data_IF_593682247245
#
_entry.id   IF_593682247245
#
_cell.length_a   1.000
_cell.length_b   1.000
_cell.length_c   1.000
_cell.angle_alpha   90.00
_cell.angle_beta   90.00
_cell.angle_gamma   90.00
#
_symmetry.space_group_name_H-M   'P 1'
#
loop_
_entity.id
_entity.type
_entity.pdbx_description
1 polymer ?
#
# COMPACT_ATOMS: atom_id res chain seq x y z
N UNK A 1 -4.38 -31.15 11.61
CA UNK A 1 -4.92 -30.46 11.42
C UNK A 1 -6.29 -30.58 11.09
N UNK A 2 -7.35 -30.05 11.69
CA UNK A 2 -8.73 -31.05 11.52
C UNK A 2 -9.25 -29.55 11.36
N UNK A 3 -9.87 -29.31 10.21
CA UNK A 3 -10.17 -28.22 9.56
C UNK A 3 -12.29 -28.42 9.87
N UNK A 4 -12.53 -27.70 10.86
CA UNK A 4 -13.50 -27.27 11.23
C UNK A 4 -14.51 -26.02 10.34
N UNK A 5 -15.46 -27.03 9.39
CA UNK A 5 -15.97 -26.43 8.79
C UNK A 5 -17.58 -26.13 9.85
N UNK A 6 -17.26 -25.03 9.79
CA UNK A 6 -18.18 -24.13 10.68
C UNK A 6 -20.18 -24.21 9.46
N UNK A 7 -20.79 -24.80 9.24
CA UNK A 7 -21.85 -24.33 8.87
C UNK A 7 -22.50 -23.19 9.31
N UNK A 8 -22.43 -21.80 8.43
CA UNK A 8 -23.15 -20.59 8.48
C UNK A 8 -24.91 -21.24 7.74
N UNK A 9 -25.32 -20.64 8.88
CA UNK A 9 -27.20 -20.76 8.48
C UNK A 9 -26.97 -19.64 7.28
N UNK A 10 -27.06 -19.77 5.94
CA UNK A 10 -27.34 -18.83 5.19
C UNK A 10 -28.39 -17.37 5.45
N UNK A 11 -28.72 -16.73 6.39
CA UNK A 11 -29.88 -15.66 6.12
C UNK A 11 -29.77 -14.80 5.15
N UNK A 12 -30.86 -14.47 4.53
CA UNK A 12 -31.03 -13.45 3.35
C UNK A 12 -30.49 -12.22 4.10
N UNK A 13 -29.84 -11.82 3.42
CA UNK A 13 -29.65 -10.11 3.50
C UNK A 13 -30.89 -9.30 3.75
N UNK A 14 -30.82 -7.68 4.41
CA UNK A 14 -31.98 -7.29 4.31
C UNK A 14 -31.04 -5.78 4.41
N UNK A 15 -32.28 -4.95 3.78
CA UNK A 15 -31.83 -3.80 3.99
C UNK A 15 -32.62 -3.01 4.80
N UNK A 16 -31.71 -1.83 5.46
CA UNK A 16 -32.45 -0.83 6.22
C UNK A 16 -33.04 0.59 6.32
N UNK A 17 -33.73 1.24 6.23
CA UNK A 17 -33.71 2.66 5.93
C UNK A 17 -32.73 3.56 6.66
N UNK A 18 -32.98 3.19 7.51
CA UNK A 18 -32.09 4.12 8.42
C UNK A 18 -31.11 3.44 9.72
N UNK A 19 -30.32 3.64 10.10
CA UNK A 19 -29.25 3.63 10.79
C UNK A 19 -29.93 2.89 12.13
N UNK A 20 -30.85 2.85 13.19
CA UNK A 20 -31.18 2.47 13.89
C UNK A 20 -31.79 1.52 13.13
N UNK A 21 -32.73 1.20 12.62
CA UNK A 21 -33.19 0.19 11.49
C UNK A 21 -32.61 -0.69 11.90
N UNK A 22 -31.09 -0.53 11.21
CA UNK A 22 -30.32 -1.44 11.14
C UNK A 22 -29.80 -2.28 11.68
N UNK A 23 -29.01 -1.97 12.98
CA UNK A 23 -28.53 -1.93 14.39
C UNK A 23 -30.37 -3.13 15.19
N UNK A 24 -31.42 -2.36 14.66
CA UNK A 24 -32.43 -3.31 15.45
C UNK A 24 -32.20 -4.96 14.29
N UNK A 25 -32.09 -4.26 13.16
CA UNK A 25 -32.01 -5.83 12.26
C UNK A 25 -30.84 -6.92 12.40
N UNK A 26 -29.90 -6.25 12.60
CA UNK A 26 -28.69 -6.84 12.69
C UNK A 26 -28.76 -7.24 14.45
N UNK A 27 -29.12 -6.76 15.39
CA UNK A 27 -29.27 -7.47 16.37
C UNK A 27 -30.04 -9.14 16.50
N UNK A 28 -30.96 -8.62 15.94
CA UNK A 28 -32.05 -9.59 15.91
C UNK A 28 -31.72 -10.25 15.25
N UNK A 29 -30.91 -10.49 13.99
CA UNK A 29 -30.65 -11.34 13.12
C UNK A 29 -29.55 -11.88 13.18
N UNK A 30 -28.48 -11.57 14.23
CA UNK A 30 -27.01 -11.78 14.54
C UNK A 30 -26.38 -11.81 13.21
N UNK A 31 -26.57 -10.53 12.88
CA UNK A 31 -25.78 -9.99 11.57
C UNK A 31 -24.93 -9.09 11.65
N UNK A 32 -23.99 -8.84 11.23
CA UNK A 32 -23.16 -7.39 11.19
C UNK A 32 -23.73 -6.12 9.74
N UNK A 33 -23.32 -5.09 10.07
CA UNK A 33 -23.83 -4.50 9.12
C UNK A 33 -23.10 -3.84 8.07
N UNK A 34 -23.59 -3.62 6.81
CA UNK A 34 -22.39 -3.01 5.67
C UNK A 34 -23.15 -1.60 5.58
N UNK A 35 -22.88 -0.55 5.71
CA UNK A 35 -23.43 1.02 5.68
C UNK A 35 -22.62 1.18 4.49
N UNK A 36 -23.17 1.83 3.85
CA UNK A 36 -22.60 2.97 2.65
C UNK A 36 -22.66 4.85 3.11
N UNK A 37 -21.28 5.22 3.54
CA UNK A 37 -21.60 6.94 3.54
C UNK A 37 -21.00 7.06 2.25
N UNK A 38 -22.22 7.73 1.68
CA UNK A 38 -22.08 8.83 0.59
C UNK A 38 -22.26 10.56 0.80
N UNK A 39 -22.19 11.26 0.15
CA UNK A 39 -22.99 12.43 0.47
C UNK A 39 -23.45 13.05 -0.98
N UNK A 40 -24.66 13.16 -1.25
CA UNK A 40 -25.87 13.71 -2.40
C UNK A 40 -25.59 14.94 -2.93
N UNK A 41 -25.01 15.99 -2.02
CA UNK A 41 -25.09 17.15 -2.48
C UNK A 41 -23.60 17.62 -3.14
N UNK A 42 -22.86 17.22 -2.90
CA UNK A 42 -21.30 17.57 -3.14
C UNK A 42 -20.41 15.93 -3.84
N UNK A 43 -21.25 14.88 -3.80
CA UNK A 43 -19.98 13.41 -4.13
C UNK A 43 -20.93 13.10 -5.49
N UNK A 44 -20.80 13.44 -6.67
CA UNK A 44 -21.75 12.41 -7.90
C UNK A 44 -21.49 11.52 -8.28
N UNK A 45 -19.95 10.93 -7.23
CA UNK A 45 -19.33 9.95 -8.31
C UNK A 45 -19.96 8.39 -6.96
N UNK A 46 -20.42 9.59 -5.77
CA UNK A 46 -20.50 8.44 -4.62
C UNK A 46 -22.30 8.35 -5.10
N UNK A 47 -23.09 9.31 -5.49
CA UNK A 47 -24.55 8.76 -6.16
C UNK A 47 -24.57 8.01 -7.74
N UNK A 48 -23.55 7.91 -8.39
CA UNK A 48 -23.27 7.07 -9.48
C UNK A 48 -23.05 5.84 -9.09
N UNK A 49 -22.30 5.11 -7.86
CA UNK A 49 -21.83 3.89 -7.26
C UNK A 49 -22.80 3.52 -6.64
N UNK A 50 -24.04 4.41 -5.86
CA UNK A 50 -25.27 4.09 -4.77
C UNK A 50 -26.18 3.68 -5.85
N UNK A 51 -26.56 4.22 -7.19
CA UNK A 51 -27.88 3.80 -7.94
C UNK A 51 -27.25 2.67 -8.71
N UNK A 52 -25.52 2.58 -9.47
CA UNK A 52 -25.15 1.61 -9.76
C UNK A 52 -24.73 0.34 -9.32
N UNK A 53 -24.58 0.45 -8.01
CA UNK A 53 -24.22 -0.92 -7.26
C UNK A 53 -25.00 -1.04 -5.76
N UNK A 54 -24.39 0.10 -5.23
CA UNK A 54 -25.16 -0.01 -3.70
C UNK A 54 -26.92 -0.38 -3.75
N UNK A 55 -27.38 -0.20 -4.58
CA UNK A 55 -29.06 -0.42 -4.67
C UNK A 55 -29.34 -1.38 -5.85
N UNK A 56 -28.68 -1.76 -6.02
CA UNK A 56 -29.12 -2.82 -6.95
C UNK A 56 -28.99 -4.33 -6.06
N UNK A 57 -29.89 -5.53 -6.51
CA UNK A 57 -29.81 -6.64 -5.91
C UNK A 57 -28.40 -6.94 -5.79
N UNK A 58 -27.92 -7.67 -5.00
CA UNK A 58 -26.73 -7.72 -4.20
C UNK A 58 -27.08 -9.07 -4.01
N UNK A 59 -25.74 -10.10 -4.45
CA UNK A 59 -25.58 -11.88 -4.17
C UNK A 59 -24.96 -11.87 -2.42
N UNK A 60 -24.42 -11.04 -1.71
CA UNK A 60 -24.22 -10.98 -0.43
C UNK A 60 -25.49 -11.06 0.30
N UNK A 61 -24.63 -12.05 0.66
CA UNK A 61 -26.23 -12.87 1.82
C UNK A 61 -25.43 -12.30 3.41
N UNK A 62 -26.58 -12.63 4.27
CA UNK A 62 -25.78 -12.43 5.71
C UNK A 62 -25.82 -11.76 6.31
N UNK A 63 -25.92 -10.46 5.67
CA UNK A 63 -25.60 -9.07 6.42
C UNK A 63 -26.75 -8.34 6.04
N UNK A 64 -27.18 -6.59 6.95
CA UNK A 64 -27.61 -5.76 6.51
C UNK A 64 -27.27 -4.38 5.88
N UNK A 65 -28.00 -4.63 5.25
CA UNK A 65 -27.02 -3.20 4.57
C UNK A 65 -28.00 -1.66 4.76
N UNK A 66 -27.13 -1.07 5.12
CA UNK A 66 -27.66 0.87 4.75
C UNK A 66 -26.85 1.77 4.50
N UNK A 67 -27.73 2.94 3.86
CA UNK A 67 -26.87 4.03 3.49
C UNK A 67 -26.82 4.99 4.80
N UNK A 68 -25.58 5.76 4.60
CA UNK A 68 -26.02 7.00 5.87
C UNK A 68 -25.60 8.44 4.42
N UNK A 69 -26.03 9.47 4.39
CA UNK A 69 -25.72 10.11 3.43
C UNK A 69 -25.19 11.79 4.38
N UNK A 70 -24.04 11.67 3.80
CA UNK A 70 -23.88 13.55 4.76
C UNK A 70 -23.46 14.13 4.10
N UNK A 71 -24.44 15.18 4.05
CA UNK A 71 -24.50 16.10 3.27
C UNK A 71 -23.23 17.36 3.97
N UNK A 72 -23.08 18.34 2.66
CA UNK A 72 -22.36 19.51 3.09
C UNK A 72 -23.13 20.34 3.70
N UNK A 73 -23.91 20.76 3.58
CA UNK A 73 -25.20 21.41 5.08
C UNK A 73 -26.04 20.75 5.43
N UNK A 74 -25.73 19.86 6.81
CA UNK A 74 -26.66 19.13 7.00
C UNK A 74 -28.01 19.81 7.45
N UNK A 75 -29.16 19.21 7.31
CA UNK A 75 -30.42 19.63 7.45
C UNK A 75 -31.20 18.70 8.94
N UNK A 76 -32.20 19.35 9.11
CA UNK A 76 -32.86 18.36 10.37
C UNK A 76 -33.18 17.21 9.96
N UNK A 77 -34.16 16.78 8.69
CA UNK A 77 -34.47 15.78 8.38
C UNK A 77 -32.77 14.78 7.63
N UNK A 78 -31.60 15.29 7.41
CA UNK A 78 -30.60 14.16 7.28
C UNK A 78 -29.88 13.70 9.08
N UNK A 79 -30.17 14.63 9.32
CA UNK A 79 -29.44 14.63 11.09
C UNK A 79 -30.37 13.90 11.51
N UNK A 80 -31.84 13.71 11.18
CA UNK A 80 -32.51 12.55 11.72
C UNK A 80 -32.55 11.49 11.39
N UNK A 81 -32.32 11.38 10.12
CA UNK A 81 -32.23 10.15 8.87
C UNK A 81 -30.86 9.50 9.81
N UNK A 82 -29.56 10.40 9.97
CA UNK A 82 -28.31 9.77 10.48
C UNK A 82 -28.42 9.08 12.24
N UNK A 83 -29.35 9.36 12.96
CA UNK A 83 -29.49 9.67 14.14
C UNK A 83 -28.51 8.13 14.84
N UNK A 84 -28.11 7.94 15.45
CA UNK A 84 -27.57 6.97 16.05
C UNK A 84 -25.93 6.53 15.32
N UNK A 85 -25.85 6.95 14.12
CA UNK A 85 -24.37 7.08 13.90
C UNK A 85 -23.19 8.13 13.83
N UNK A 86 -22.05 8.18 14.57
CA UNK A 86 -21.39 9.19 14.74
C UNK A 86 -20.52 9.58 13.21
N UNK A 87 -21.25 10.32 12.36
CA UNK A 87 -20.55 10.82 10.78
C UNK A 87 -18.79 10.94 11.19
N UNK A 88 -18.69 11.85 11.68
CA UNK A 88 -17.49 11.79 12.03
C UNK A 88 -16.50 10.63 12.16
N UNK A 89 -17.03 9.69 12.24
CA UNK A 89 -16.14 8.00 11.90
C UNK A 89 -15.85 7.80 10.83
N UNK A 90 -16.31 8.19 9.14
CA UNK A 90 -16.50 8.69 7.90
C UNK A 90 -15.28 9.33 7.48
N UNK A 91 -14.42 9.66 6.85
CA UNK A 91 -13.66 10.71 7.01
C UNK A 91 -13.19 10.71 5.36
N UNK A 92 -13.57 9.64 4.34
CA UNK A 92 -12.90 9.49 3.07
C UNK A 92 -14.17 9.05 2.25
N UNK A 93 -15.05 9.45 1.30
CA UNK A 93 -15.98 9.42 0.47
C UNK A 93 -16.07 8.95 -0.78
N UNK A 94 -16.69 7.86 -1.56
CA UNK A 94 -17.31 7.19 -0.93
C UNK A 94 -16.63 6.43 0.54
N UNK A 95 -17.64 5.46 1.13
CA UNK A 95 -16.80 4.58 2.00
C UNK A 95 -17.90 3.23 2.12
N UNK A 96 -17.49 2.42 1.90
CA UNK A 96 -17.70 0.91 2.68
C UNK A 96 -17.76 1.14 4.02
N UNK A 97 -18.29 0.45 5.50
CA UNK A 97 -17.92 0.36 6.32
C UNK A 97 -18.15 -1.09 7.29
N UNK A 98 -17.88 -1.62 7.56
CA UNK A 98 -18.47 -3.06 8.23
C UNK A 98 -18.55 -2.71 10.04
N UNK A 99 -19.88 -2.99 10.48
CA UNK A 99 -20.05 -3.09 11.98
C UNK A 99 -20.25 -4.11 12.43
N UNK A 100 -20.12 -4.72 13.78
CA UNK A 100 -20.94 -5.72 14.29
C UNK A 100 -22.09 -5.14 14.65
N UNK A 101 -23.16 -5.83 15.16
CA UNK A 101 -24.76 -5.83 15.05
C UNK A 101 -24.55 -4.72 16.17
N UNK A 102 -23.76 -4.58 17.17
CA UNK A 102 -23.64 -3.46 18.17
C UNK A 102 -23.56 -2.25 18.04
N UNK A 103 -22.94 -1.86 16.66
CA UNK A 103 -22.28 -0.72 16.03
C UNK A 103 -21.01 -0.47 16.40
N UNK A 104 -20.43 -1.78 16.54
CA UNK A 104 -18.63 -1.52 16.57
C UNK A 104 -18.03 -1.57 15.43
N UNK A 105 -16.90 -0.57 15.04
CA UNK A 105 -16.10 -1.22 13.58
C UNK A 105 -15.40 -2.10 13.40
N UNK A 106 -15.57 -2.71 12.44
CA UNK A 106 -14.50 -4.07 12.25
C UNK A 106 -13.99 -4.00 11.30
N UNK A 107 -14.41 -2.54 9.96
CA UNK A 107 -13.06 -2.49 9.62
C UNK A 107 -13.73 -1.49 8.24
N UNK A 108 -12.91 -1.03 7.18
CA UNK A 108 -13.74 -0.16 6.09
C UNK A 108 -12.92 -0.15 4.98
N UNK A 109 -14.06 0.41 3.58
CA UNK A 109 -12.96 0.79 2.35
C UNK A 109 -13.29 2.19 1.74
N UNK A 110 -12.42 2.66 1.61
CA UNK A 110 -12.32 4.52 0.80
C UNK A 110 -11.09 4.17 0.11
N UNK A 111 -10.90 5.43 -0.38
CA UNK A 111 -9.77 5.64 -1.34
C UNK A 111 -9.08 4.79 -1.87
N UNK A 112 -8.03 4.28 -2.21
CA UNK A 112 -7.56 3.11 -2.86
C UNK A 112 -7.74 1.88 -2.65
N UNK A 113 -8.64 1.88 -1.39
CA UNK A 113 -9.41 0.52 -1.17
C UNK A 113 -10.54 0.42 -1.73
N UNK A 114 -11.63 1.05 -2.43
CA UNK A 114 -12.51 1.40 -2.82
C UNK A 114 -12.62 2.04 -4.33
N UNK A 115 -12.13 0.88 -5.28
CA UNK A 115 -12.26 1.67 -6.63
C UNK A 115 -13.82 2.20 -7.29
N UNK A 116 -13.73 2.97 -7.47
CA UNK A 116 -14.69 4.11 -8.29
C UNK A 116 -15.17 3.76 -9.56
N UNK A 117 -15.47 2.60 -10.37
CA UNK A 117 -16.29 2.18 -11.53
C UNK A 117 -17.41 0.77 -10.30
N UNK A 118 -18.07 0.64 -11.28
CA UNK A 118 -19.26 -0.37 -10.80
C UNK A 118 -18.42 -2.10 -10.53
N UNK A 119 -17.93 -2.01 -11.64
CA UNK A 119 -17.50 -3.91 -11.74
C UNK A 119 -16.13 -3.76 -10.47
N UNK A 120 -15.68 -2.70 -10.01
CA UNK A 120 -14.33 -2.44 -9.15
C UNK A 120 -14.93 -2.39 -7.89
N UNK A 121 -16.14 -1.70 -7.55
CA UNK A 121 -16.73 -1.64 -6.39
C UNK A 121 -17.60 -2.98 -6.32
N UNK A 122 -18.52 -3.63 -6.94
CA UNK A 122 -19.20 -4.79 -6.62
C UNK A 122 -18.01 -6.01 -5.98
N UNK A 123 -17.15 -5.98 -7.14
CA UNK A 123 -15.96 -6.95 -6.22
C UNK A 123 -15.17 -6.59 -5.13
N UNK A 124 -14.65 -5.42 -4.89
CA UNK A 124 -14.60 -4.98 -3.35
C UNK A 124 -16.25 -5.45 -2.24
N UNK A 125 -16.83 -4.89 -2.62
CA UNK A 125 -17.97 -5.12 -1.83
C UNK A 125 -18.38 -6.59 -2.08
N UNK A 126 -18.55 -7.84 -2.35
CA UNK A 126 -18.01 -9.06 -2.55
C UNK A 126 -16.97 -9.80 -1.29
N UNK A 127 -15.95 -9.36 -1.84
CA UNK A 127 -14.65 -9.55 -0.99
C UNK A 127 -15.07 -9.24 0.36
N UNK A 128 -14.89 -7.78 0.68
CA UNK A 128 -15.42 -7.54 1.81
C UNK A 128 -16.35 -7.95 2.76
N UNK A 129 -17.60 -8.25 2.13
CA UNK A 129 -18.63 -9.14 2.81
C UNK A 129 -17.99 -10.27 3.45
N UNK A 130 -17.25 -10.67 2.53
CA UNK A 130 -16.75 -12.43 2.69
C UNK A 130 -15.87 -12.29 3.88
N UNK A 131 -15.32 -11.04 4.58
CA UNK A 131 -13.79 -11.03 5.27
C UNK A 131 -14.56 -10.35 6.38
N UNK A 132 -16.08 -9.89 6.02
CA UNK A 132 -16.63 -9.20 7.65
C UNK A 132 -17.35 -10.43 7.95
N UNK A 133 -18.08 -11.27 7.08
CA UNK A 133 -18.79 -12.69 7.92
C UNK A 133 -18.05 -13.31 8.35
N UNK A 134 -16.77 -14.08 8.08
CA UNK A 134 -15.84 -14.62 8.95
C UNK A 134 -15.54 -13.90 10.15
N UNK A 135 -15.47 -12.44 9.98
CA UNK A 135 -14.74 -12.03 11.24
C UNK A 135 -15.66 -11.91 12.16
N UNK A 136 -17.35 -12.18 12.18
CA UNK A 136 -18.73 -12.14 12.97
C UNK A 136 -18.65 -13.11 13.22
N UNK A 137 -18.31 -14.65 12.18
CA UNK A 137 -17.82 -15.77 13.20
C UNK A 137 -16.98 -16.13 14.11
N UNK A 138 -15.92 -15.26 14.18
CA UNK A 138 -14.79 -15.18 15.09
C UNK A 138 -14.80 -14.46 16.28
N UNK A 139 -15.67 -13.81 16.05
CA UNK A 139 -16.14 -13.04 17.31
C UNK A 139 -17.04 -13.90 17.93
N UNK A 140 -18.08 -14.40 17.65
CA UNK A 140 -18.10 -15.41 18.10
C UNK A 140 -18.13 -17.06 18.97
N UNK A 141 -17.04 -16.89 18.06
CA UNK A 141 -16.14 -18.33 18.72
C UNK A 141 -15.11 -17.93 19.58
N UNK A 142 -14.63 -16.66 19.94
CA UNK A 142 -14.08 -16.25 20.48
C UNK A 142 -14.98 -16.36 22.38
N UNK A 143 -15.91 -15.48 21.75
CA UNK A 143 -16.93 -14.89 23.22
C UNK A 143 -17.27 -16.70 23.37
N UNK A 144 -17.68 -17.57 22.88
CA UNK A 144 -18.15 -18.86 23.76
C UNK A 144 -16.52 -19.78 23.90
N UNK A 145 -15.64 -19.76 23.57
CA UNK A 145 -14.42 -19.74 24.21
C UNK A 145 -14.33 -19.01 25.19
N UNK A 146 -14.79 -18.02 25.54
CA UNK A 146 -14.30 -17.09 26.80
C UNK A 146 -15.44 -17.47 27.45
N UNK A 147 -16.72 -17.80 27.76
CA UNK A 147 -17.44 -18.17 28.02
C UNK A 147 -17.52 -19.83 28.94
N UNK A 148 -16.37 -20.50 28.21
CA UNK A 148 -16.52 -21.78 28.08
C UNK A 148 -14.87 -22.18 28.94
N UNK A 149 -14.35 -20.88 28.79
CA UNK A 149 -12.48 -21.17 29.64
C UNK A 149 -11.50 -21.97 28.55
N UNK A 150 -11.75 -22.24 27.40
CA UNK A 150 -11.22 -22.50 26.06
C UNK A 150 -10.12 -21.03 25.64
N UNK A 151 -8.94 -21.06 26.63
CA UNK A 151 -8.03 -20.34 26.35
C UNK A 151 -7.39 -20.34 24.78
N UNK A 152 -7.20 -21.65 24.82
CA UNK A 152 -6.19 -21.92 23.03
C UNK A 152 -7.37 -21.80 22.02
N UNK A 153 -8.26 -22.08 22.03
CA UNK A 153 -9.72 -21.46 21.41
C UNK A 153 -10.21 -20.20 20.96
N UNK A 154 -10.15 -19.34 22.10
CA UNK A 154 -10.28 -17.87 22.30
C UNK A 154 -8.60 -17.41 21.67
N UNK A 155 -7.73 -17.83 21.93
CA UNK A 155 -6.50 -17.21 21.08
C UNK A 155 -6.44 -17.47 19.96
N UNK A 156 -6.88 -18.59 18.91
CA UNK A 156 -6.72 -18.91 18.02
C UNK A 156 -7.78 -18.28 17.15
N UNK A 157 -9.09 -17.74 17.61
CA UNK A 157 -9.84 -16.92 17.45
C UNK A 157 -9.21 -15.60 16.71
N UNK A 158 -8.76 -14.73 18.50
CA UNK A 158 -7.74 -13.69 17.87
C UNK A 158 -6.68 -13.63 16.73
N UNK A 159 -6.04 -14.83 16.25
CA UNK A 159 -4.85 -15.10 15.48
C UNK A 159 -6.10 -14.75 14.19
N UNK A 160 -6.47 -15.72 13.93
CA UNK A 160 -7.28 -15.64 12.76
C UNK A 160 -8.06 -14.26 12.27
N UNK A 161 -8.26 -13.53 13.62
CA UNK A 161 -9.44 -12.09 13.21
C UNK A 161 -8.34 -11.10 12.56
N UNK A 162 -6.35 -11.14 13.20
CA UNK A 162 -5.75 -9.93 13.23
C UNK A 162 -4.88 -10.77 11.95
N UNK A 163 -5.22 -11.45 11.13
CA UNK A 163 -5.05 -11.91 9.99
C UNK A 163 -5.78 -11.42 8.98
N UNK A 164 -7.22 -10.55 8.95
CA UNK A 164 -7.79 -10.26 7.57
C UNK A 164 -7.51 -8.88 7.84
N UNK A 165 -8.33 -8.42 6.58
CA UNK A 165 -8.10 -6.95 6.47
C UNK A 165 -8.81 -6.02 6.79
N UNK A 166 -8.89 -5.76 7.80
CA UNK A 166 -9.95 -5.78 9.11
C UNK A 166 -9.14 -4.98 9.76
N UNK A 167 -10.33 -3.83 10.55
CA UNK A 167 -9.47 -3.36 12.32
C UNK A 167 -9.39 -4.56 13.31
N UNK A 168 -7.84 -4.04 13.83
CA UNK A 168 -8.09 -4.96 15.29
C UNK A 168 -9.39 -4.87 16.57
N UNK A 169 -9.93 -5.87 16.81
CA UNK A 169 -11.13 -5.34 17.73
C UNK A 169 -10.92 -5.06 19.01
N UNK A 170 -11.61 -4.24 19.37
CA UNK A 170 -11.19 -2.93 20.75
C UNK A 170 -10.73 -4.09 21.51
N UNK A 171 -9.99 -4.20 22.50
CA UNK A 171 -10.17 -4.84 23.90
C UNK A 171 -9.19 -6.21 24.05
N UNK A 172 -9.20 -6.67 22.29
CA UNK A 172 -8.23 -7.68 22.05
C UNK A 172 -6.76 -7.86 22.35
N UNK A 173 -5.99 -6.99 22.37
CA UNK A 173 -4.51 -6.97 23.01
C UNK A 173 -4.71 -6.87 24.55
N UNK A 174 -5.44 -6.18 25.33
CA UNK A 174 -5.89 -6.31 26.80
C UNK A 174 -6.40 -7.42 27.22
N UNK A 175 -7.06 -7.90 26.61
CA UNK A 175 -7.10 -9.60 26.39
C UNK A 175 -6.48 -10.93 26.59
N UNK A 176 -5.49 -10.24 25.61
CA UNK A 176 -4.57 -11.26 25.40
C UNK A 176 -3.57 -10.82 26.27
N UNK A 177 -2.93 -9.68 26.83
CA UNK A 177 -2.46 -10.00 28.71
C UNK A 177 -3.01 -10.58 29.11
N UNK A 178 -4.24 -10.70 29.40
CA UNK A 178 -4.99 -11.30 30.57
C UNK A 178 -4.56 -12.91 30.26
N UNK A 179 -5.06 -13.50 28.68
CA UNK A 179 -5.13 -14.92 28.59
C UNK A 179 -3.79 -15.38 28.00
N UNK A 180 -2.50 -14.93 27.57
CA UNK A 180 -1.14 -15.22 27.08
C UNK A 180 -0.60 -14.19 27.53
N UNK A 181 -0.19 -14.25 29.05
CA UNK A 181 0.42 -13.16 29.33
C UNK A 181 2.27 -13.18 29.04
N UNK A 182 2.57 -14.67 28.33
CA UNK A 182 4.05 -14.63 28.04
C UNK A 182 3.98 -14.59 26.43
N UNK A 183 2.82 -14.44 25.77
CA UNK A 183 3.13 -13.69 24.53
C UNK A 183 3.48 -15.06 23.89
N UNK A 184 3.00 -16.49 24.18
CA UNK A 184 3.64 -17.66 23.59
C UNK A 184 3.21 -18.02 22.48
N UNK A 185 1.57 -17.15 22.45
CA UNK A 185 1.55 -17.43 20.36
C UNK A 185 1.97 -16.66 19.35
N UNK A 186 3.05 -15.32 20.39
CA UNK A 186 3.11 -14.64 19.33
C UNK A 186 2.04 -13.15 19.04
N UNK A 187 1.15 -13.42 18.92
CA UNK A 187 -0.28 -12.92 19.05
C UNK A 187 -0.24 -11.07 19.08
N UNK A 188 0.17 -10.74 20.86
CA UNK A 188 0.02 -10.13 21.08
C UNK A 188 1.10 -8.97 20.48
N UNK A 189 2.05 -9.58 20.56
CA UNK A 189 3.23 -8.81 19.41
C UNK A 189 2.93 -8.60 18.18
N UNK A 190 2.23 -9.24 17.50
CA UNK A 190 1.59 -8.91 16.43
C UNK A 190 0.84 -7.73 16.34
N UNK A 191 -0.51 -7.96 17.31
CA UNK A 191 -1.06 -7.00 17.59
C UNK A 191 -0.78 -5.31 18.09
N UNK A 192 0.37 -5.75 19.01
CA UNK A 192 1.13 -4.19 19.18
C UNK A 192 1.88 -3.61 18.57
N UNK A 193 2.02 -4.49 16.92
CA UNK A 193 2.69 -3.89 16.08
C UNK A 193 2.55 -2.75 14.94
N UNK A 194 3.04 -1.22 15.28
CA UNK A 194 2.53 -0.66 15.10
C UNK A 194 3.79 -0.09 13.87
N UNK A 195 3.16 -0.16 12.78
CA UNK A 195 4.08 0.23 11.25
C UNK A 195 4.19 1.49 10.96
N UNK A 196 5.24 1.54 10.11
CA UNK A 196 5.91 2.92 9.14
C UNK A 196 6.39 3.96 10.34
N UNK A 197 6.07 4.99 11.18
CA UNK A 197 6.61 5.87 11.19
C UNK A 197 7.13 6.25 12.62
N UNK A 198 6.56 5.54 13.65
CA UNK A 198 7.37 4.91 15.11
C UNK A 198 8.59 4.23 14.74
N UNK A 199 7.99 3.40 13.63
CA UNK A 199 9.45 1.85 13.81
C UNK A 199 10.39 1.80 12.93
N UNK A 200 9.87 2.39 11.83
CA UNK A 200 11.20 2.75 10.77
C UNK A 200 11.93 3.84 10.79
N UNK A 201 11.52 4.79 11.70
CA UNK A 201 12.15 6.05 11.76
C UNK A 201 13.11 5.77 13.30
N UNK A 202 12.80 5.36 13.97
CA UNK A 202 13.52 4.60 14.93
C UNK A 202 15.14 3.71 14.59
N UNK A 203 14.67 2.93 13.91
CA UNK A 203 15.65 2.22 13.24
C UNK A 203 16.74 2.90 12.25
N UNK A 204 16.15 3.96 11.39
CA UNK A 204 16.70 5.02 10.81
C UNK A 204 17.79 5.60 11.74
N UNK A 205 17.19 6.49 12.83
CA UNK A 205 17.85 7.34 14.13
C UNK A 205 19.02 6.20 14.29
N UNK A 206 18.78 4.86 14.69
CA UNK A 206 20.09 3.82 15.58
C UNK A 206 21.02 3.81 14.36
N UNK A 207 20.68 3.62 13.53
CA UNK A 207 21.94 3.93 11.54
C UNK A 207 22.33 5.18 12.01
N UNK A 208 21.78 6.63 11.66
CA UNK A 208 22.75 7.69 11.83
C UNK A 208 23.19 7.64 13.13
N UNK A 209 23.17 7.30 14.40
CA UNK A 209 23.87 7.55 15.50
C UNK A 209 24.73 6.62 16.39
N UNK A 210 24.98 5.68 14.70
CA UNK A 210 25.85 4.59 15.32
C UNK A 210 25.54 3.46 16.00
N UNK A 211 24.56 3.08 16.17
CA UNK A 211 23.78 2.47 16.79
C UNK A 211 23.36 1.22 15.68
N UNK A 212 23.67 0.60 14.53
CA UNK A 212 23.06 -0.36 13.49
C UNK A 212 23.73 -1.18 14.16
N UNK A 213 24.59 -1.79 14.69
CA UNK A 213 24.44 -3.25 15.06
C UNK A 213 23.56 -3.31 16.19
N UNK A 214 23.36 -2.90 17.27
CA UNK A 214 21.94 -3.07 18.22
C UNK A 214 20.89 -3.32 17.43
N UNK A 215 20.66 -2.12 16.70
CA UNK A 215 19.05 -2.43 15.88
C UNK A 215 18.84 -3.20 15.19
N UNK A 216 20.17 -3.88 14.20
CA UNK A 216 19.89 -5.10 13.32
C UNK A 216 19.71 -6.20 14.15
N UNK A 217 20.39 -6.59 15.24
CA UNK A 217 20.49 -7.75 16.31
C UNK A 217 18.57 -7.82 16.79
N UNK A 218 18.25 -6.72 17.20
CA UNK A 218 16.86 -6.34 17.44
C UNK A 218 15.72 -7.05 16.77
N UNK A 219 16.16 -6.30 15.46
CA UNK A 219 14.88 -6.45 14.01
C UNK A 219 15.25 -8.03 13.68
N UNK A 220 15.99 -8.96 13.70
CA UNK A 220 16.80 -9.86 13.32
C UNK A 220 15.86 -10.84 14.36
N UNK A 221 16.22 -10.74 15.38
CA UNK A 221 15.51 -11.45 16.21
C UNK A 221 13.97 -11.21 16.35
N UNK A 222 13.52 -10.28 15.62
CA UNK A 222 12.09 -10.02 15.58
C UNK A 222 11.66 -11.02 14.42
N UNK A 223 12.69 -11.29 13.44
CA UNK A 223 12.57 -12.08 12.22
C UNK A 223 12.18 -13.55 12.82
N UNK A 224 13.48 -14.15 13.57
CA UNK A 224 13.57 -15.48 13.84
C UNK A 224 12.86 -15.67 14.80
N UNK A 225 11.49 -15.04 15.18
CA UNK A 225 10.39 -15.76 16.11
C UNK A 225 9.70 -16.24 15.55
N UNK A 226 9.24 -15.80 13.72
CA UNK A 226 8.66 -16.30 13.18
C UNK A 226 6.94 -15.97 13.20
N UNK A 227 6.88 -15.20 14.03
CA UNK A 227 5.41 -14.81 14.16
C UNK A 227 4.68 -13.59 13.54
N UNK A 228 5.41 -12.77 12.66
CA UNK A 228 4.94 -11.86 12.05
C UNK A 228 4.41 -12.21 10.83
N UNK A 229 3.50 -11.34 10.31
CA UNK A 229 2.86 -11.45 9.05
C UNK A 229 3.84 -11.15 7.99
N UNK A 230 3.62 -11.49 6.38
CA UNK A 230 4.80 -11.29 5.28
C UNK A 230 4.81 -9.77 5.12
N UNK A 231 3.67 -9.41 5.37
CA UNK A 231 3.54 -7.29 5.76
C UNK A 231 4.67 -6.94 6.68
N UNK A 232 4.33 -7.52 7.81
CA UNK A 232 4.88 -6.73 9.06
C UNK A 232 6.53 -7.36 8.80
N UNK A 233 6.84 -8.69 7.97
CA UNK A 233 8.18 -8.62 8.42
C UNK A 233 8.60 -7.36 6.76
N UNK A 234 8.19 -7.21 6.07
CA UNK A 234 8.78 -6.48 5.20
C UNK A 234 8.46 -5.10 5.83
N UNK A 235 7.91 -4.90 6.52
CA UNK A 235 7.94 -3.58 7.26
C UNK A 235 9.22 -3.68 8.24
N UNK A 236 9.55 -4.94 8.93
CA UNK A 236 10.80 -4.93 9.48
C UNK A 236 12.11 -4.97 8.64
N UNK A 237 11.57 -5.87 7.22
CA UNK A 237 13.14 -5.54 6.23
C UNK A 237 12.98 -4.11 6.37
N UNK A 238 12.35 -2.98 5.46
CA UNK A 238 12.25 -2.15 5.42
C UNK A 238 12.91 -1.11 6.54
N UNK A 239 12.77 -1.54 8.15
CA UNK A 239 13.35 -1.09 8.86
C UNK A 239 15.23 -0.95 8.80
N UNK A 240 15.28 -2.61 8.20
CA UNK A 240 16.59 -2.82 8.50
C UNK A 240 17.48 -2.35 7.44
N UNK A 241 17.04 -2.09 6.56
CA UNK A 241 17.52 -1.23 4.98
C UNK A 241 17.43 -0.03 5.33
N UNK A 242 16.60 0.67 5.97
CA UNK A 242 16.91 2.09 6.63
C UNK A 242 17.53 2.10 7.62
N UNK A 243 18.34 1.19 8.56
CA UNK A 243 19.12 1.35 9.43
C UNK A 243 20.69 1.42 8.17
N UNK A 244 20.65 -0.05 7.91
CA UNK A 244 21.65 -0.29 6.77
C UNK A 244 22.52 1.27 6.02
N UNK A 245 21.57 2.22 5.52
CA UNK A 245 21.46 2.84 4.66
C UNK A 245 22.05 3.91 5.07
N UNK A 246 22.52 4.08 6.60
CA UNK A 246 22.84 5.39 7.04
C UNK A 246 24.49 4.76 8.13
N UNK A 247 24.47 3.38 8.00
CA UNK A 247 25.61 2.99 8.57
C UNK A 247 26.11 2.60 7.32
N UNK A 248 27.77 3.82 7.50
CA UNK A 248 28.78 4.05 6.42
C UNK A 248 29.13 2.05 6.45
N UNK A 249 29.34 1.79 4.66
CA UNK A 249 29.75 0.61 3.72
C UNK A 249 28.61 -0.24 4.06
N UNK A 250 27.31 -0.09 4.70
CA UNK A 250 26.28 -1.19 3.99
C UNK A 250 25.61 -0.71 3.06
N UNK A 251 25.43 -0.68 2.34
CA UNK A 251 24.66 -0.22 1.13
C UNK A 251 24.36 -1.25 0.60
N UNK A 252 25.00 -2.58 0.70
CA UNK A 252 24.52 -4.12 -0.21
C UNK A 252 23.48 -4.25 0.39
N UNK A 253 23.95 -4.37 2.07
CA UNK A 253 22.99 -4.88 3.32
C UNK A 253 21.30 -4.02 3.00
N UNK A 254 21.24 -2.82 3.05
CA UNK A 254 20.23 -2.09 2.72
C UNK A 254 19.39 -2.45 1.01
N UNK A 255 20.29 -2.61 0.93
CA UNK A 255 19.42 -2.78 -0.83
C UNK A 255 18.92 -4.18 -1.22
N UNK A 256 20.14 -5.51 -0.21
CA UNK A 256 19.01 -6.61 -0.01
C UNK A 256 18.02 -6.41 0.72
N UNK A 257 17.95 -5.68 1.65
CA UNK A 257 16.38 -5.56 2.74
C UNK A 257 15.51 -4.91 2.39
N UNK A 258 15.64 -4.47 1.21
CA UNK A 258 14.60 -3.71 0.81
C UNK A 258 14.37 -4.26 -0.37
N UNK A 259 15.08 -5.44 -0.84
CA UNK A 259 14.22 -6.36 -1.64
C UNK A 259 13.89 -7.86 -1.02
N UNK A 260 13.96 -7.71 -0.05
CA UNK A 260 13.69 -8.56 0.70
C UNK A 260 12.16 -8.12 1.24
N UNK A 261 11.62 -6.90 1.47
CA UNK A 261 10.89 -6.30 1.84
C UNK A 261 9.54 -6.05 0.60
N UNK A 262 9.87 -6.19 -0.57
CA UNK A 262 9.37 -6.06 -2.10
C UNK A 262 9.26 -7.22 -2.32
N UNK A 263 10.00 -8.36 -2.25
CA UNK A 263 9.26 -9.54 -2.34
C UNK A 263 8.24 -10.38 -1.77
N UNK A 264 8.29 -10.22 -0.16
CA UNK A 264 7.77 -10.66 0.80
C UNK A 264 6.50 -10.29 0.32
N UNK A 265 5.78 -8.98 0.39
CA UNK A 265 4.55 -8.44 0.34
C UNK A 265 4.23 -7.63 -0.54
N UNK A 266 4.91 -7.86 -2.17
CA UNK A 266 4.52 -6.59 -3.01
C UNK A 266 3.38 -5.80 -3.43
N UNK A 267 2.27 -6.64 -3.09
CA UNK A 267 1.02 -5.53 -3.07
C UNK A 267 1.02 -4.63 -1.75
N UNK A 268 1.39 -4.93 -0.51
CA UNK A 268 1.38 -4.32 0.65
C UNK A 268 2.07 -2.80 0.52
N UNK A 269 1.72 -1.59 1.53
CA UNK A 269 2.19 -0.36 1.43
C UNK A 269 3.72 -0.64 1.62
N UNK A 270 4.23 -1.88 2.51
CA UNK A 270 5.67 -1.93 2.97
C UNK A 270 5.95 -2.79 1.70
N UNK A 271 5.29 -3.82 0.87
CA UNK A 271 6.04 -4.12 -0.53
C UNK A 271 6.73 -2.63 -1.23
N UNK A 272 5.28 -2.21 -1.91
CA UNK A 272 5.54 -0.95 -2.54
C UNK A 272 6.77 -0.16 -2.03
N UNK A 273 6.83 0.36 -0.73
CA UNK A 273 7.42 0.72 0.10
C UNK A 273 8.88 0.43 -0.11
N UNK A 274 9.28 -0.99 0.37
CA UNK A 274 10.59 -1.91 -0.21
C UNK A 274 10.85 -1.28 -1.49
N UNK A 275 10.03 -1.65 -2.68
CA UNK A 275 10.42 -1.34 -4.55
C UNK A 275 10.76 -0.05 -4.26
N UNK A 276 10.25 0.86 -4.08
CA UNK A 276 10.83 2.69 -4.28
C UNK A 276 11.80 2.63 -3.69
N UNK A 277 12.21 2.37 -2.77
CA UNK A 277 13.18 2.49 -2.12
C UNK A 277 14.54 2.03 -2.73
N UNK A 278 14.52 0.99 -2.67
CA UNK A 278 15.38 -0.51 -3.77
C UNK A 278 15.68 0.53 -5.33
N UNK A 279 14.70 0.74 -5.92
CA UNK A 279 14.70 1.27 -7.37
C UNK A 279 15.33 2.77 -7.42
N UNK A 280 15.18 3.75 -5.87
CA UNK A 280 15.70 5.04 -6.04
C UNK A 280 16.31 5.61 -5.91
N UNK A 281 17.27 3.97 -4.46
CA UNK A 281 18.21 4.45 -4.39
C UNK A 281 19.79 3.79 -4.39
N UNK A 282 19.49 2.35 -5.14
CA UNK A 282 20.34 1.39 -5.26
C UNK A 282 20.54 0.70 -6.76
N UNK A 283 19.35 1.38 -7.50
CA UNK A 283 19.39 0.90 -9.14
C UNK A 283 19.91 2.15 -10.05
N UNK A 284 19.90 2.32 -10.79
CA UNK A 284 20.74 3.12 -11.84
C UNK A 284 19.48 3.91 -11.83
N UNK A 285 19.33 5.38 -12.57
CA UNK A 285 18.07 6.23 -13.28
C UNK A 285 17.02 5.17 -13.71
N UNK A 286 15.84 5.91 -13.83
CA UNK A 286 14.82 5.53 -14.16
C UNK A 286 13.64 6.52 -14.64
N UNK A 287 13.01 6.02 -15.62
CA UNK A 287 11.86 6.85 -16.10
C UNK A 287 10.95 7.07 -15.12
N UNK A 288 10.82 6.21 -14.17
CA UNK A 288 9.85 6.17 -12.75
C UNK A 288 10.31 7.48 -11.96
N UNK A 289 11.68 6.94 -11.44
CA UNK A 289 12.09 7.87 -10.37
C UNK A 289 13.44 8.98 -10.60
N UNK A 290 13.39 9.10 -12.32
CA UNK A 290 14.89 9.79 -12.17
C UNK A 290 15.81 9.97 -11.40
N UNK A 291 16.92 10.83 -11.60
CA UNK A 291 18.16 10.71 -11.22
C UNK A 291 18.13 11.18 -9.59
N UNK A 292 19.06 10.63 -9.23
CA UNK A 292 19.63 11.55 -7.69
C UNK A 292 20.63 11.49 -7.44
N UNK A 293 21.29 11.99 -6.18
CA UNK A 293 22.80 12.12 -6.12
C UNK A 293 23.10 10.95 -5.74
N UNK A 294 22.73 9.79 -5.56
CA UNK A 294 23.87 8.69 -5.12
C UNK A 294 23.95 7.70 -6.60
N UNK A 295 23.48 8.50 -7.76
CA UNK A 295 23.89 7.43 -9.08
C UNK A 295 24.62 8.23 -9.74
N UNK A 296 25.11 9.42 -9.11
CA UNK A 296 26.38 10.58 -9.83
C UNK A 296 27.51 10.41 -9.14
N UNK A 297 28.63 10.24 -9.59
CA UNK A 297 30.21 10.45 -9.43
C UNK A 297 30.63 12.02 -10.03
N UNK A 298 31.07 12.42 -10.00
CA UNK A 298 32.40 13.61 -10.54
C UNK A 298 33.18 13.40 -11.31
N UNK A 299 33.01 11.82 -12.59
CA UNK A 299 33.48 11.45 -13.23
C UNK A 299 32.84 10.69 -13.98
N UNK A 300 32.91 10.70 -15.33
CA UNK A 300 31.83 10.37 -16.31
C UNK A 300 31.46 8.38 -16.06
N UNK A 301 30.25 8.68 -16.11
CA UNK A 301 29.57 6.67 -15.93
C UNK A 301 28.58 6.76 -16.87
N UNK A 302 28.51 5.56 -16.87
CA UNK A 302 27.26 4.59 -17.89
C UNK A 302 26.09 4.09 -16.40
N UNK A 303 25.11 4.50 -17.42
CA UNK A 303 23.91 3.74 -16.32
C UNK A 303 23.24 3.47 -17.37
N UNK A 304 21.97 2.22 -17.06
CA UNK A 304 21.53 1.51 -17.80
C UNK A 304 19.89 1.94 -17.12
N UNK A 305 19.20 2.63 -18.13
CA UNK A 305 17.79 3.42 -17.84
C UNK A 305 17.09 2.21 -17.57
N UNK A 306 16.79 2.48 -15.85
CA UNK A 306 15.44 1.32 -15.96
C UNK A 306 14.04 1.92 -16.22
N UNK A 307 13.00 1.07 -15.81
CA UNK A 307 11.98 0.95 -16.25
C UNK A 307 11.24 1.70 -17.50
N UNK A 308 11.92 0.78 -18.51
CA UNK A 308 11.65 0.88 -20.00
C UNK A 308 10.81 -0.23 -20.80
N UNK A 309 9.59 0.51 -21.24
CA UNK A 309 8.51 -0.49 -21.79
C UNK A 309 9.19 -1.49 -22.68
N UNK A 310 8.32 -2.62 -22.26
CA UNK A 310 9.18 -3.64 -23.34
C UNK A 310 9.11 -4.00 -24.86
N UNK A 311 9.13 -2.58 -25.52
CA UNK A 311 9.00 -2.81 -26.64
C UNK A 311 9.11 -1.30 -27.15
N UNK A 312 9.97 -0.84 -28.04
CA UNK A 312 9.44 0.55 -28.52
C UNK A 312 9.44 0.09 -29.83
N UNK A 313 8.33 1.05 -30.54
CA UNK A 313 7.71 0.93 -32.03
C UNK A 313 9.31 1.84 -32.86
N UNK A 314 8.71 1.80 -33.89
CA UNK A 314 9.71 2.35 -35.50
C UNK A 314 9.89 3.95 -35.14
N UNK A 315 10.47 4.86 -34.98
CA UNK A 315 10.26 6.12 -34.77
C UNK A 315 11.23 6.70 -34.20
N UNK A 316 11.25 8.28 -34.22
CA UNK A 316 12.11 9.09 -33.43
C UNK A 316 11.15 9.23 -32.32
N UNK A 317 12.52 8.21 -30.81
CA UNK A 317 12.00 8.39 -29.42
C UNK A 317 13.22 10.06 -29.25
N UNK A 318 12.68 10.49 -28.43
CA UNK A 318 12.81 11.82 -27.65
C UNK A 318 13.28 11.70 -25.71
N UNK A 319 14.69 11.34 -25.41
CA UNK A 319 15.19 11.52 -24.39
C UNK A 319 15.23 12.31 -23.54
N UNK A 320 14.61 12.96 -22.76
CA UNK A 320 14.47 14.75 -22.15
C UNK A 320 15.11 14.25 -20.24
N UNK A 321 16.00 15.08 -20.19
CA UNK A 321 16.89 15.19 -18.95
C UNK A 321 16.39 16.51 -17.97
N UNK A 322 15.48 16.33 -16.93
CA UNK A 322 14.60 17.84 -16.45
C UNK A 322 15.24 17.93 -15.09
N UNK A 323 16.15 18.70 -14.64
CA UNK A 323 16.51 18.98 -13.83
C UNK A 323 15.32 19.34 -12.51
N UNK A 324 14.83 19.03 -11.29
CA UNK A 324 14.39 19.52 -10.26
C UNK A 324 14.52 20.31 -9.32
N UNK A 325 15.95 20.32 -8.70
CA UNK A 325 16.32 20.33 -7.28
C UNK A 325 17.78 20.19 -7.24
N UNK A 326 18.93 20.36 -6.01
CA UNK A 326 19.98 20.29 -5.86
C UNK A 326 21.12 21.78 -6.14
N UNK A 327 22.12 21.48 -5.88
CA UNK A 327 23.27 22.55 -6.24
C UNK A 327 24.40 22.78 -6.98
N UNK A 328 24.13 21.09 -7.76
CA UNK A 328 24.56 20.78 -9.12
C UNK A 328 23.61 20.32 -10.43
N UNK A 329 24.64 20.20 -11.23
CA UNK A 329 23.25 19.88 -12.66
C UNK A 329 24.26 18.50 -12.76
N UNK A 330 23.70 17.94 -13.94
CA UNK A 330 24.17 16.53 -14.45
C UNK A 330 24.57 17.50 -16.29
N UNK A 331 26.05 16.35 -16.45
CA UNK A 331 26.57 17.08 -17.78
C UNK A 331 26.60 15.16 -18.54
N UNK A 332 25.71 16.08 -19.61
CA UNK A 332 25.49 14.38 -20.31
C UNK A 332 26.06 14.51 -21.85
N UNK A 333 26.94 13.44 -21.95
CA UNK A 333 27.76 12.79 -23.19
C UNK A 333 26.86 12.37 -24.02
N UNK A 334 26.05 11.52 -23.95
CA UNK A 334 25.65 10.50 -24.61
C UNK A 334 24.46 10.14 -24.19
N UNK A 335 23.39 9.24 -25.29
CA UNK A 335 22.31 8.65 -25.05
C UNK A 335 22.25 7.46 -26.09
N UNK A 336 22.59 6.16 -25.87
CA UNK A 336 22.81 4.55 -26.42
C UNK A 336 21.52 3.96 -26.40
N UNK A 337 20.87 3.41 -27.69
CA UNK A 337 19.90 2.54 -27.57
C UNK A 337 20.45 1.38 -28.03
N UNK A 338 19.95 0.11 -27.34
CA UNK A 338 20.33 -1.23 -27.76
C UNK A 338 19.40 -2.12 -27.85
N UNK A 339 19.33 -3.06 -28.49
CA UNK A 339 18.06 -4.19 -28.98
C UNK A 339 18.95 -5.55 -28.28
N UNK A 340 18.67 -6.21 -28.02
CA UNK A 340 19.41 -7.65 -27.43
C UNK A 340 20.53 -7.33 -27.60
N UNK A 341 21.56 -6.21 -27.23
CA UNK A 341 22.93 -6.23 -26.60
C UNK A 341 23.82 -5.59 -27.77
N UNK A 342 22.93 -5.32 -29.31
CA UNK A 342 22.97 -4.66 -30.43
C UNK A 342 22.63 -3.55 -30.05
N UNK A 343 23.97 -2.07 -30.50
CA UNK A 343 23.57 -0.67 -30.53
C UNK A 343 22.80 -0.68 -31.79
N UNK A 344 21.62 -0.12 -32.10
CA UNK A 344 20.73 -0.04 -32.97
C UNK A 344 20.41 1.76 -32.82
N UNK A 345 20.71 2.77 -32.21
CA UNK A 345 20.52 4.23 -32.03
C UNK A 345 21.47 4.57 -31.18
N UNK A 346 22.13 6.12 -31.39
CA UNK A 346 22.93 6.70 -30.48
C UNK A 346 22.39 8.09 -30.95
N UNK A 347 22.83 9.35 -29.86
CA UNK A 347 23.22 10.32 -29.47
C UNK A 347 24.10 10.82 -28.99
N UNK A 348 24.96 11.88 -29.53
CA UNK A 348 26.08 11.98 -29.13
C UNK A 348 26.15 13.73 -29.10
N UNK A 349 26.34 14.07 -28.36
CA UNK A 349 26.43 16.04 -28.17
C UNK A 349 26.45 16.53 -26.38
N UNK A 350 27.18 17.58 -26.17
CA UNK A 350 27.23 17.85 -24.68
C UNK A 350 25.92 18.17 -24.49
N UNK A 351 25.19 17.60 -23.81
CA UNK A 351 24.65 18.43 -23.24
C UNK A 351 24.14 18.60 -21.33
N UNK A 352 23.81 19.52 -20.93
CA UNK A 352 23.79 19.54 -19.75
C UNK A 352 22.02 20.05 -19.06
N UNK A 353 21.84 19.30 -18.08
CA UNK A 353 20.58 19.91 -16.72
C UNK A 353 20.87 20.41 -15.59
N UNK A 354 20.71 21.60 -15.23
CA UNK A 354 20.60 22.43 -14.27
C UNK A 354 19.33 23.29 -13.89
N UNK A 355 19.98 24.58 -13.15
CA UNK A 355 19.45 25.65 -12.80
C UNK A 355 18.99 26.71 -13.95
N UNK A 356 19.18 26.06 -15.36
CA UNK A 356 19.96 26.32 -16.91
C UNK A 356 20.13 24.81 -17.58
N UNK A 357 19.14 25.06 -18.21
CA UNK A 357 19.02 23.35 -19.41
C UNK A 357 20.57 23.81 -20.81
N UNK A 358 20.57 23.33 -21.24
CA UNK A 358 21.61 23.23 -22.50
C UNK A 358 21.59 21.95 -23.24
N UNK A 359 20.67 21.81 -24.59
CA UNK A 359 21.16 20.78 -24.74
C UNK A 359 20.62 19.19 -24.19
N UNK A 360 19.92 19.12 -23.48
CA UNK A 360 19.04 18.29 -22.43
C UNK A 360 18.25 17.49 -23.25
N UNK A 361 18.36 17.15 -24.28
CA UNK A 361 17.48 16.52 -25.18
C UNK A 361 17.78 15.80 -26.39
N UNK A 362 17.73 14.04 -26.12
CA UNK A 362 18.50 13.45 -27.24
C UNK A 362 17.16 12.68 -28.22
N UNK A 363 18.07 12.61 -29.16
CA UNK A 363 17.16 11.56 -30.35
C UNK A 363 17.83 10.37 -30.68
N UNK A 364 16.68 9.09 -30.70
CA UNK A 364 17.06 8.20 -31.00
C UNK A 364 16.21 8.00 -31.94
N UNK A 365 16.46 7.59 -33.54
CA UNK A 365 16.03 7.17 -34.78
C UNK A 365 15.98 6.19 -34.82
N UNK A 366 14.89 5.42 -34.85
CA UNK A 366 14.57 3.86 -35.23
C UNK A 366 13.63 3.34 -35.92
N UNK A 367 14.57 2.74 -37.07
CA UNK A 367 14.16 2.35 -38.36
C UNK A 367 13.16 0.81 -38.34
N UNK A 368 12.85 0.41 -37.40
CA UNK A 368 11.79 -0.57 -37.36
C UNK A 368 11.74 -0.53 -35.45
N UNK A 369 10.90 -1.93 -35.13
CA UNK A 369 10.50 -1.42 -33.89
C UNK A 369 11.70 -2.72 -33.39
N UNK A 370 11.82 -2.22 -31.64
CA UNK A 370 12.89 -3.15 -31.20
C UNK A 370 11.53 -4.08 -30.10
N UNK A 371 12.30 -5.04 -29.33
CA UNK A 371 11.19 -6.16 -28.65
C UNK A 371 12.00 -6.01 -27.05
N UNK A 372 13.57 -5.92 -27.30
CA UNK A 372 14.31 -5.84 -26.10
C UNK A 372 15.13 -4.69 -25.61
N UNK A 373 14.69 -3.07 -25.32
CA UNK A 373 14.95 -2.15 -25.67
C UNK A 373 16.21 -2.25 -24.06
N UNK A 374 17.55 -1.29 -24.08
CA UNK A 374 18.45 -1.03 -23.13
C UNK A 374 19.16 -0.01 -23.54
N UNK A 375 18.86 1.64 -22.79
CA UNK A 375 19.19 2.72 -23.15
C UNK A 375 20.54 2.93 -21.97
N UNK A 376 21.73 2.89 -22.74
CA UNK A 376 23.00 3.71 -22.32
C UNK A 376 22.71 5.02 -21.95
N UNK A 377 23.15 6.03 -20.80
CA UNK A 377 23.26 7.02 -20.63
C UNK A 377 24.37 6.93 -20.12
N UNK A 378 25.41 8.18 -20.79
CA UNK A 378 26.67 8.39 -20.68
C UNK A 378 26.96 10.22 -19.93
N UNK A 379 26.85 10.46 -18.19
CA UNK A 379 26.89 11.14 -17.76
C UNK A 379 27.51 11.48 -15.99
N UNK A 380 27.61 13.04 -15.99
CA UNK A 380 28.48 12.91 -14.48
C UNK A 380 27.62 14.12 -13.41
N UNK A 381 28.24 14.01 -12.63
CA UNK A 381 27.41 15.18 -11.51
C UNK A 381 28.44 16.68 -12.08
N UNK A 382 27.94 17.62 -12.70
CA UNK A 382 28.51 18.64 -12.93
C UNK A 382 29.19 19.67 -11.69
N UNK A 383 30.29 19.30 -11.56
CA UNK A 383 30.97 20.14 -10.24
C UNK A 383 30.09 19.42 -8.16
N UNK A 384 29.63 18.32 -8.93
CA UNK A 384 29.24 17.80 -7.49
C UNK A 384 28.32 16.65 -7.89
N UNK A 385 27.84 16.57 -6.99
CA UNK A 385 26.46 15.04 -7.35
C UNK A 385 25.16 15.37 -6.72
N UNK A 386 25.02 16.50 -5.83
CA UNK A 386 23.76 17.26 -5.11
C UNK A 386 22.75 17.38 -6.49
N UNK A 387 22.24 16.81 -6.95
CA UNK A 387 21.53 16.84 -8.18
C UNK A 387 20.37 15.79 -8.20
N UNK A 388 18.86 16.45 -8.68
CA UNK A 388 18.01 15.39 -8.72
C UNK A 388 17.30 15.84 -10.39
N UNK A 389 16.40 14.83 -10.53
CA UNK A 389 15.97 15.54 -11.64
C UNK A 389 15.24 14.29 -12.55
N UNK A 390 14.03 13.96 -13.52
CA UNK A 390 13.72 13.56 -13.90
C UNK A 390 14.08 13.32 -15.36
N UNK A 391 14.04 11.77 -16.10
CA UNK A 391 14.39 11.04 -17.16
C UNK A 391 12.44 10.80 -17.80
N UNK A 392 12.83 11.72 -19.36
CA UNK A 392 11.24 11.46 -19.63
C UNK A 392 11.96 10.80 -21.18
N UNK A 393 10.75 9.70 -21.54
CA UNK A 393 11.29 9.09 -22.62
C UNK A 393 10.03 8.86 -23.73
N UNK A 394 9.26 9.31 -24.69
CA UNK A 394 8.46 9.38 -25.33
C UNK A 394 8.56 9.18 -27.01
N UNK A 395 7.94 8.85 -27.71
CA UNK A 395 8.10 9.18 -29.37
C UNK A 395 7.68 10.49 -29.72
N UNK A 396 8.23 10.52 -30.44
CA UNK A 396 7.79 12.05 -31.40
C UNK A 396 6.65 11.75 -32.09
N UNK A 397 5.74 12.92 -31.81
CA UNK A 397 4.38 12.67 -32.90
C UNK A 397 4.99 13.38 -34.40
N UNK A 398 4.69 12.59 -35.29
CA UNK A 398 5.10 13.59 -36.50
C UNK A 398 4.00 14.43 -36.77
#
# INVERSE_FOLDING_TARGET
MHVVFIALSLLASQRAATFEEAKTLATNGDMPILLYAHGSDWCSICETLKEDVWDQESDVVGVVFVSIDVLETPTDESNAANKGFDTNKVRTFPSIVALTPSGDIMGRRAGETLPLDAEGMQSSLRAFSAEVLKRHALLKMADDAKQNGDINKEVSAFHAMIDQDLDVPKGVLERLQEIDPNDASGIRRRTAFQPFHPFVAKATKDGQEGRGEESISRLQAMLDEGVYTKEQQAWIHNAMGSCYRYWEGHDDEAEFHFTQASSLAPESIAGRAGYRLVHQLYKDPSTEFGWMPRHLKTDMQRWELQSLPSELAKGTWVVTFEYTRGRHGIDIASVELFDEGRRVAVDVHDGFAGSQHRENVYTLELSHAVENPAIVITAEGAGGTQSYGKISLHLQDE
#
